data_IF_094329963189
#
_entry.id   IF_094329963189
#
_cell.length_a   1.000
_cell.length_b   1.000
_cell.length_c   1.000
_cell.angle_alpha   90.00
_cell.angle_beta   90.00
_cell.angle_gamma   90.00
#
_symmetry.space_group_name_H-M   'P 1'
#
loop_
_entity.id
_entity.type
_entity.pdbx_description
1 polymer ?
#
# COMPACT_ATOMS: atom_id res chain seq x y z
N UNK A 1 -11.81 8.12 8.57
CA UNK A 1 -12.79 7.76 10.42
C UNK A 1 -13.92 7.28 10.04
N UNK A 2 -14.84 7.35 9.11
CA UNK A 2 -15.97 6.82 9.16
C UNK A 2 -15.55 5.20 9.19
N UNK A 3 -15.09 4.87 8.28
CA UNK A 3 -15.02 3.39 8.12
C UNK A 3 -13.98 2.49 9.96
N UNK A 4 -13.15 3.19 10.41
CA UNK A 4 -12.96 2.75 12.01
C UNK A 4 -14.08 2.70 12.93
N UNK A 5 -15.19 4.28 12.89
CA UNK A 5 -16.04 4.49 13.56
C UNK A 5 -17.22 3.04 12.88
N UNK A 6 -17.67 2.90 12.28
CA UNK A 6 -18.03 1.57 12.05
C UNK A 6 -17.88 0.70 12.05
N UNK A 7 -16.47 -0.07 11.81
CA UNK A 7 -16.38 -1.04 12.57
C UNK A 7 -16.20 -1.05 14.17
N UNK A 8 -16.51 0.04 14.89
CA UNK A 8 -16.38 -0.19 16.43
C UNK A 8 -15.26 -0.42 16.88
N UNK A 9 -13.55 0.73 15.95
CA UNK A 9 -12.47 0.19 16.17
C UNK A 9 -11.72 -1.37 15.84
N UNK A 10 -12.52 -2.31 15.58
CA UNK A 10 -11.63 -3.42 15.06
C UNK A 10 -11.62 -3.33 13.88
N UNK A 11 -11.12 -2.56 12.85
CA UNK A 11 -10.84 -2.48 11.48
C UNK A 11 -8.78 -2.59 11.94
N UNK A 12 -8.43 -3.46 11.22
CA UNK A 12 -6.94 -4.09 11.61
C UNK A 12 -5.90 -3.84 9.98
N UNK A 13 -6.68 -3.92 9.42
CA UNK A 13 -6.11 -3.96 7.82
C UNK A 13 -6.99 -3.33 6.61
N UNK A 14 -6.46 -2.48 5.74
CA UNK A 14 -6.76 -1.81 4.67
C UNK A 14 -5.63 -2.14 3.96
N UNK A 15 -6.46 -2.56 2.75
CA UNK A 15 -5.65 -2.71 1.02
C UNK A 15 -6.07 -1.50 0.40
N UNK A 16 -4.94 -0.96 -0.51
CA UNK A 16 -4.86 0.64 -1.02
C UNK A 16 -3.83 0.52 -2.06
N UNK A 17 -4.72 0.84 -3.19
CA UNK A 17 -3.69 1.25 -4.32
C UNK A 17 -3.03 2.75 -4.13
N UNK A 18 -2.03 2.56 -4.60
CA UNK A 18 -0.55 3.59 -4.00
C UNK A 18 -0.94 4.88 -4.99
N UNK A 19 -1.44 4.68 -6.21
CA UNK A 19 -1.44 5.36 -7.55
C UNK A 19 -2.61 7.12 -7.72
N UNK A 20 -3.53 6.63 -6.25
CA UNK A 20 -4.66 7.14 -6.15
C UNK A 20 -4.56 8.39 -5.39
N UNK A 21 -5.45 9.26 -5.99
CA UNK A 21 -5.51 10.66 -5.14
C UNK A 21 -5.44 10.49 -3.54
N UNK A 22 -4.63 11.17 -2.90
CA UNK A 22 -4.57 11.16 -1.41
C UNK A 22 -4.10 9.84 -0.45
N UNK A 23 -3.67 8.79 -1.64
CA UNK A 23 -3.46 7.79 -1.02
C UNK A 23 -2.29 7.99 0.41
N UNK A 24 -1.50 8.47 -0.12
CA UNK A 24 0.04 8.64 0.96
C UNK A 24 -0.51 9.47 2.38
N UNK A 25 -1.62 10.15 2.29
CA UNK A 25 -2.82 10.84 3.31
C UNK A 25 -3.04 10.02 3.94
N UNK A 26 -4.08 9.02 3.11
CA UNK A 26 -4.65 8.00 3.81
C UNK A 26 -3.42 6.71 4.53
N UNK A 27 -2.70 6.67 4.16
CA UNK A 27 -1.46 5.54 4.70
C UNK A 27 -0.73 6.14 5.63
N UNK A 28 -0.64 7.34 6.07
CA UNK A 28 -0.12 8.34 7.07
C UNK A 28 -1.09 8.15 8.08
N UNK A 29 -2.04 9.09 7.73
CA UNK A 29 -3.25 8.60 8.84
C UNK A 29 -3.73 7.17 9.53
N UNK A 30 -3.98 6.26 8.66
CA UNK A 30 -4.61 4.82 9.00
C UNK A 30 -3.64 4.27 9.83
N UNK A 31 -1.93 4.39 9.68
CA UNK A 31 -0.55 4.29 10.38
C UNK A 31 -1.20 4.47 11.96
N UNK A 32 -1.36 6.32 11.85
CA UNK A 32 -1.64 7.02 13.75
C UNK A 32 -2.72 5.95 14.02
N UNK A 33 -3.48 5.49 13.29
CA UNK A 33 -5.12 4.79 13.95
C UNK A 33 -4.65 3.44 14.52
N UNK A 34 -3.56 2.96 14.15
CA UNK A 34 -2.41 1.48 14.45
C UNK A 34 -3.53 0.61 13.51
N UNK A 35 -3.95 0.98 12.11
CA UNK A 35 -4.31 0.60 11.08
C UNK A 35 -3.26 -0.16 10.05
N UNK A 36 -3.23 -1.55 10.45
CA UNK A 36 -2.00 -1.62 8.61
C UNK A 36 -2.54 -1.85 7.40
N UNK A 37 -1.41 -0.65 6.67
CA UNK A 37 -1.89 -0.32 5.30
C UNK A 37 -1.19 -1.79 4.31
N UNK A 38 -1.65 -2.60 3.49
CA UNK A 38 -0.59 -3.60 2.75
C UNK A 38 -1.34 -2.88 1.26
N UNK A 39 -0.99 -2.93 0.33
CA UNK A 39 -1.06 -2.32 -1.12
C UNK A 39 -1.43 -3.44 -1.98
N UNK A 40 -2.18 -3.23 -2.62
CA UNK A 40 -2.36 -3.77 -3.99
C UNK A 40 -3.38 -3.33 -4.90
N UNK A 41 -4.01 -4.39 -5.82
CA UNK A 41 -5.71 -4.00 -6.66
C UNK A 41 -4.77 -2.87 -7.24
N UNK A 42 -3.55 -2.37 -7.95
CA UNK A 42 -2.85 -1.18 -7.93
C UNK A 42 -1.76 -1.01 -9.91
N UNK A 43 -2.41 -0.29 -10.39
CA UNK A 43 -1.55 -0.36 -11.67
C UNK A 43 0.14 0.83 -11.55
N UNK A 44 0.28 1.20 -9.81
CA UNK A 44 1.71 1.61 -9.23
C UNK A 44 2.82 1.22 -10.51
N UNK A 45 3.30 2.26 -10.66
CA UNK A 45 5.11 2.33 -10.45
C UNK A 45 6.12 2.00 -9.46
N UNK A 46 7.12 1.37 -9.68
CA UNK A 46 8.00 1.08 -8.73
C UNK A 46 7.98 2.14 -7.45
N UNK A 47 8.43 3.85 -8.23
CA UNK A 47 8.22 4.68 -7.58
C UNK A 47 7.50 5.24 -6.61
N UNK A 48 5.83 4.93 -7.15
CA UNK A 48 4.46 5.35 -6.38
C UNK A 48 4.64 4.74 -5.10
N UNK A 49 5.20 3.16 -5.75
CA UNK A 49 4.95 1.94 -4.74
C UNK A 49 6.02 2.24 -3.00
N UNK A 50 7.32 2.99 -3.77
CA UNK A 50 8.28 3.29 -2.84
C UNK A 50 7.60 4.23 -1.89
N UNK A 51 6.89 5.37 -2.06
CA UNK A 51 7.06 6.48 -1.50
C UNK A 51 5.50 6.17 -0.96
N UNK A 52 4.81 4.87 -1.08
CA UNK A 52 3.50 4.41 0.17
C UNK A 52 4.62 3.57 1.12
N UNK A 53 5.54 3.23 0.76
CA UNK A 53 6.03 2.02 2.08
C UNK A 53 7.06 3.40 2.71
N UNK A 54 7.49 4.25 2.37
CA UNK A 54 8.12 5.58 2.98
C UNK A 54 7.02 6.36 3.51
N UNK A 55 5.86 6.20 2.93
CA UNK A 55 4.66 7.21 4.14
C UNK A 55 4.10 6.08 4.90
N UNK A 56 4.46 4.63 5.67
CA UNK A 56 4.02 4.03 6.24
C UNK A 56 3.39 2.38 5.95
N UNK A 57 3.55 2.16 4.50
CA UNK A 57 2.46 1.11 3.84
C UNK A 57 3.28 0.03 4.72
N UNK A 58 2.70 -1.39 4.96
CA UNK A 58 3.05 -2.37 5.87
C UNK A 58 3.83 -3.67 4.86
N UNK A 59 3.08 -3.61 3.76
CA UNK A 59 3.85 -4.73 2.35
C UNK A 59 2.58 -4.85 1.27
N UNK A 60 3.18 -5.78 0.92
CA UNK A 60 1.42 -6.63 -0.82
C UNK A 60 1.15 -6.64 0.11
N UNK A 61 -0.48 -7.23 -0.29
CA UNK A 61 -1.10 -7.84 -0.59
C UNK A 61 -1.19 -8.96 -1.52
N UNK A 62 -1.48 -9.81 -1.11
CA UNK A 62 -1.35 -11.63 -2.34
C UNK A 62 -0.35 -11.07 -3.17
N UNK A 63 0.68 -11.00 -3.07
CA UNK A 63 2.11 -10.78 -4.07
C UNK A 63 2.21 -11.16 -5.45
N UNK A 64 1.99 -10.33 -6.54
CA UNK A 64 2.13 -10.61 -7.67
C UNK A 64 0.72 -10.29 -8.55
N UNK A 65 -0.54 -10.98 -7.38
CA UNK A 65 -1.80 -11.26 -7.98
C UNK A 65 -2.48 -9.71 -7.99
N UNK A 66 -2.86 -9.02 -9.63
CA UNK A 66 -3.46 -7.60 -9.40
C UNK A 66 -2.90 -6.27 -9.10
N UNK A 67 -1.92 -5.98 -9.71
CA UNK A 67 -0.36 -5.38 -9.29
C UNK A 67 0.34 -5.20 -10.67
N UNK A 68 1.22 -4.27 -10.81
CA UNK A 68 2.05 -4.24 -11.51
C UNK A 68 3.34 -4.70 -11.74
N UNK A 69 3.49 -5.97 -12.50
CA UNK A 69 4.25 -7.06 -12.62
C UNK A 69 6.01 -6.52 -12.42
N UNK A 70 7.21 -7.68 -12.33
CA UNK A 70 8.13 -7.35 -12.78
C UNK A 70 8.65 -7.21 -14.48
N UNK A 71 9.26 -6.10 -14.25
CA UNK A 71 9.69 -5.48 -15.96
C UNK A 71 11.32 -5.12 -15.17
N UNK A 72 12.21 -5.51 -16.33
CA UNK A 72 13.48 -5.46 -16.09
C UNK A 72 13.82 -3.68 -16.27
N UNK A 73 13.21 -3.04 -16.27
CA UNK A 73 13.45 -1.54 -16.69
C UNK A 73 12.46 -1.10 -15.84
N UNK A 74 11.45 -1.09 -15.56
CA UNK A 74 10.37 -0.90 -14.07
C UNK A 74 9.81 -1.81 -13.85
N UNK A 75 10.47 -2.13 -13.03
CA UNK A 75 10.20 -3.32 -11.59
C UNK A 75 8.96 -3.24 -11.24
N UNK A 76 7.94 -2.42 -11.18
CA UNK A 76 6.71 -2.20 -10.81
C UNK A 76 6.61 -2.54 -9.26
N UNK A 77 5.72 -2.66 -9.23
CA UNK A 77 4.84 -2.91 -7.62
C UNK A 77 5.71 -4.37 -7.03
N UNK A 78 5.76 -5.36 -7.80
CA UNK A 78 5.94 -6.27 -7.92
C UNK A 78 7.78 -6.15 -7.45
N UNK A 79 8.60 -5.80 -8.18
CA UNK A 79 10.04 -4.94 -7.89
C UNK A 79 9.92 -4.34 -7.07
N UNK A 80 9.32 -3.26 -6.49
CA UNK A 80 9.21 -2.82 -5.26
C UNK A 80 8.98 -3.58 -4.01
N UNK A 81 7.83 -4.29 -3.49
CA UNK A 81 7.85 -5.46 -2.76
C UNK A 81 9.34 -6.51 -2.76
N UNK A 82 9.56 -6.91 -3.18
CA UNK A 82 10.58 -7.90 -3.14
C UNK A 82 11.95 -7.21 -3.47
N UNK A 83 12.29 -6.00 -3.19
CA UNK A 83 13.58 -5.10 -3.32
C UNK A 83 14.02 -4.46 -1.89
N UNK A 84 12.74 -3.83 -1.27
CA UNK A 84 12.63 -3.18 -0.21
C UNK A 84 12.99 -4.28 1.00
N UNK A 85 13.83 -3.74 1.76
CA UNK A 85 14.62 -4.32 3.17
C UNK A 85 13.87 -4.44 4.45
N UNK A 86 12.60 -3.55 4.70
CA UNK A 86 11.79 -2.92 5.51
C UNK A 86 11.03 -4.52 5.43
#
# INVERSE_FOLDING_TARGET
>A
DQLIAVSQHTLRVVALAPEKEGALQAIRHLKQQNVRVMLGHSAATWQQTRAAFDAGADGLVHCYNGMTGLHHREPGMVGAGLTDKR
#
